data_IF_051769861980
#
_entry.id   IF_051769861980
#
_cell.length_a   1.000
_cell.length_b   1.000
_cell.length_c   1.000
_cell.angle_alpha   90.00
_cell.angle_beta   90.00
_cell.angle_gamma   90.00
#
_symmetry.space_group_name_H-M   'P 1'
#
loop_
_entity.id
_entity.type
_entity.pdbx_description
1 polymer ?
#
# COMPACT_ATOMS: atom_id res chain seq x y z
N UNK A 1 -46.06 5.18 -18.56
CA UNK A 1 -44.43 4.37 -18.70
C UNK A 1 -43.43 5.43 -18.95
N UNK A 2 -43.12 6.55 -18.74
CA UNK A 2 -42.33 7.43 -19.17
C UNK A 2 -41.83 8.24 -17.88
N UNK A 3 -42.10 7.45 -16.64
CA UNK A 3 -41.85 8.05 -14.96
C UNK A 3 -40.84 6.92 -15.05
N UNK A 4 -41.07 5.51 -14.97
CA UNK A 4 -40.18 4.67 -14.78
C UNK A 4 -38.43 4.82 -15.60
N UNK A 5 -38.96 5.03 -16.27
CA UNK A 5 -37.61 5.19 -17.34
C UNK A 5 -36.46 6.38 -16.53
N UNK A 6 -37.00 7.36 -15.75
CA UNK A 6 -36.08 8.44 -15.09
C UNK A 6 -35.91 7.70 -13.91
N UNK A 7 -36.27 6.87 -13.44
CA UNK A 7 -35.99 6.64 -12.14
C UNK A 7 -34.71 5.51 -12.37
N UNK A 8 -35.38 4.74 -13.63
CA UNK A 8 -34.07 4.19 -14.16
C UNK A 8 -32.85 4.35 -14.23
N UNK A 9 -32.51 5.54 -15.45
CA UNK A 9 -31.45 6.46 -15.66
C UNK A 9 -30.95 6.92 -14.20
N UNK A 10 -31.64 7.30 -13.63
CA UNK A 10 -30.88 7.97 -12.45
C UNK A 10 -30.30 7.27 -11.26
N UNK A 11 -30.77 5.44 -11.32
CA UNK A 11 -30.20 4.48 -10.77
C UNK A 11 -28.86 4.05 -11.56
N UNK A 12 -28.91 4.13 -12.82
CA UNK A 12 -27.94 3.90 -13.77
C UNK A 12 -26.25 4.74 -13.23
N UNK A 13 -27.00 6.19 -13.72
CA UNK A 13 -25.97 7.43 -13.73
C UNK A 13 -25.69 7.32 -11.98
N UNK A 14 -26.19 7.06 -10.56
CA UNK A 14 -25.70 6.85 -9.34
C UNK A 14 -24.89 5.59 -9.09
N UNK A 15 -25.22 4.77 -9.95
CA UNK A 15 -23.93 3.43 -9.68
C UNK A 15 -22.69 3.87 -10.66
N UNK A 16 -22.72 4.35 -12.05
CA UNK A 16 -21.62 5.15 -12.39
C UNK A 16 -21.00 5.64 -11.50
N UNK A 17 -21.75 6.87 -10.92
CA UNK A 17 -21.21 7.86 -10.20
C UNK A 17 -20.41 7.24 -8.90
N UNK A 18 -21.09 6.45 -8.18
CA UNK A 18 -20.75 5.36 -7.19
C UNK A 18 -19.04 4.91 -7.43
N UNK A 19 -19.05 4.20 -8.84
CA UNK A 19 -17.97 3.71 -9.02
C UNK A 19 -17.29 4.40 -9.75
N UNK A 20 -17.10 5.84 -9.86
CA UNK A 20 -16.14 6.93 -9.93
C UNK A 20 -15.92 7.09 -8.76
N UNK A 21 -15.86 6.83 -7.62
CA UNK A 21 -15.60 7.46 -6.38
C UNK A 21 -13.64 7.52 -6.46
N UNK A 22 -13.66 8.70 -6.35
CA UNK A 22 -11.89 9.02 -6.03
C UNK A 22 -11.61 9.03 -4.35
N UNK A 23 -10.96 7.63 -4.19
CA UNK A 23 -10.39 6.81 -3.41
C UNK A 23 -8.98 8.17 -3.44
N UNK A 24 -8.38 8.27 -2.20
CA UNK A 24 -7.37 9.23 -1.92
C UNK A 24 -6.33 8.23 -2.98
N UNK A 25 -4.84 8.61 -3.86
CA UNK A 25 -4.63 8.34 -4.78
C UNK A 25 -3.32 8.95 -4.95
N UNK A 26 -2.07 7.60 -4.77
CA UNK A 26 -0.50 8.62 -4.82
C UNK A 26 -0.43 7.97 -5.87
N UNK A 27 0.78 8.81 -6.46
CA UNK A 27 1.53 8.55 -8.03
C UNK A 27 3.03 8.06 -7.44
N UNK A 28 3.17 7.12 -7.76
CA UNK A 28 4.53 5.81 -7.79
C UNK A 28 5.50 7.03 -7.36
N UNK A 29 5.77 7.81 -7.88
CA UNK A 29 7.21 8.22 -8.28
C UNK A 29 7.45 9.21 -6.94
N UNK A 30 6.92 8.97 -6.15
CA UNK A 30 6.41 9.98 -4.34
C UNK A 30 7.11 9.47 -3.22
N UNK A 31 7.13 7.93 -3.38
CA UNK A 31 7.26 7.24 -1.98
C UNK A 31 9.15 6.73 -1.68
N UNK A 32 9.47 7.28 -0.40
CA UNK A 32 10.67 7.07 -0.27
C UNK A 32 10.79 6.00 1.36
N UNK A 33 11.92 5.24 1.31
CA UNK A 33 12.03 4.51 2.54
C UNK A 33 13.42 5.00 2.92
N UNK A 34 13.80 5.62 4.25
CA UNK A 34 14.99 6.65 4.41
C UNK A 34 15.57 7.66 3.40
N UNK A 35 14.88 8.28 2.70
CA UNK A 35 15.28 8.92 1.36
C UNK A 35 15.79 8.38 0.24
N UNK A 36 15.60 6.90 -0.37
CA UNK A 36 15.97 6.26 -0.77
C UNK A 36 14.20 5.96 -1.64
N UNK A 37 14.32 5.72 -3.14
CA UNK A 37 13.02 5.25 -3.58
C UNK A 37 12.64 3.75 -3.39
N UNK A 38 11.38 3.51 -3.10
CA UNK A 38 10.65 2.26 -2.72
C UNK A 38 10.87 1.21 -3.84
N UNK A 39 11.34 1.45 -4.88
CA UNK A 39 12.17 0.79 -6.44
C UNK A 39 13.35 1.54 -6.20
N UNK A 40 14.60 0.49 -6.42
CA UNK A 40 16.14 0.95 -6.34
C UNK A 40 16.53 -0.27 -6.93
N UNK A 41 18.23 0.37 -7.78
CA UNK A 41 18.47 -0.28 -8.41
C UNK A 41 20.10 -0.80 -7.36
N UNK A 42 20.26 -2.19 -7.31
CA UNK A 42 21.09 -2.91 -6.68
C UNK A 42 22.62 -3.43 -7.00
N UNK A 43 23.85 -2.92 -6.11
CA UNK A 43 25.10 -3.59 -6.95
C UNK A 43 25.11 -5.21 -6.30
N UNK A 44 25.04 -5.27 -5.00
CA UNK A 44 25.07 -6.86 -5.01
C UNK A 44 23.57 -6.63 -3.42
N UNK A 45 23.68 -7.71 -2.77
CA UNK A 45 22.64 -8.04 -1.88
C UNK A 45 23.28 -7.92 -0.69
N UNK A 46 24.95 -7.82 -0.44
CA UNK A 46 25.73 -7.43 0.68
C UNK A 46 25.23 -5.80 0.87
N UNK A 47 25.24 -5.30 -0.21
CA UNK A 47 24.92 -3.75 0.03
C UNK A 47 23.56 -3.67 0.46
N UNK A 48 22.66 -4.61 -0.02
CA UNK A 48 20.88 -4.06 0.76
C UNK A 48 20.72 -4.93 2.49
N UNK A 49 21.72 -6.05 2.56
CA UNK A 49 22.43 -5.83 4.05
C UNK A 49 22.62 -5.42 5.13
N UNK A 50 23.43 -4.21 4.49
CA UNK A 50 24.13 -3.04 5.22
C UNK A 50 22.90 -2.21 5.50
N UNK A 51 21.92 -1.95 4.89
CA UNK A 51 20.47 -0.98 4.96
C UNK A 51 19.54 -1.73 5.70
N UNK A 52 19.28 -3.45 5.78
CA UNK A 52 18.21 -3.58 6.28
C UNK A 52 18.86 -4.67 7.01
N UNK A 53 19.89 -5.01 7.12
CA UNK A 53 20.44 -6.42 8.14
C UNK A 53 20.36 -7.12 7.17
N UNK A 54 21.04 -8.35 8.06
CA UNK A 54 21.22 -9.78 7.55
C UNK A 54 19.71 -10.45 6.67
N UNK A 55 19.71 -10.90 5.15
CA UNK A 55 18.72 -11.20 4.52
C UNK A 55 18.64 -12.70 4.46
N UNK A 56 17.55 -13.51 4.40
CA UNK A 56 17.27 -14.75 4.16
C UNK A 56 15.96 -14.82 2.91
N UNK A 57 17.17 -15.66 1.87
CA UNK A 57 16.31 -16.53 0.87
C UNK A 57 14.88 -16.95 1.13
N UNK A 58 13.88 -16.51 0.85
CA UNK A 58 12.76 -17.66 0.92
C UNK A 58 12.18 -18.52 -0.35
N UNK A 59 12.32 -19.30 -0.27
CA UNK A 59 13.02 -20.56 -1.32
C UNK A 59 10.87 -20.58 -2.01
N UNK A 60 10.21 -20.49 -0.72
CA UNK A 60 8.68 -20.90 -1.51
C UNK A 60 7.63 -19.34 -1.20
N UNK A 61 7.45 -18.98 -2.05
CA UNK A 61 6.26 -17.92 -2.04
C UNK A 61 5.04 -18.83 -1.74
N UNK A 62 4.36 -18.24 -1.01
CA UNK A 62 3.07 -18.79 -0.57
C UNK A 62 2.17 -18.30 -1.73
N UNK A 63 0.99 -18.88 -2.59
CA UNK A 63 -0.04 -18.43 -3.68
C UNK A 63 -0.64 -17.19 -3.29
N UNK A 64 -0.71 -16.75 -1.49
CA UNK A 64 -1.62 -15.55 -1.00
C UNK A 64 0.24 -14.54 -1.34
N UNK A 65 1.16 -14.57 -1.48
CA UNK A 65 2.42 -13.64 -1.56
C UNK A 65 2.39 -13.29 -3.12
N UNK A 66 1.35 -13.82 -4.35
CA UNK A 66 1.49 -13.58 -5.44
C UNK A 66 1.93 -12.01 -5.53
N UNK A 67 3.02 -11.42 -5.21
CA UNK A 67 3.09 -9.59 -5.58
C UNK A 67 3.64 -9.82 -6.62
N UNK A 68 3.45 -9.12 -7.44
CA UNK A 68 4.17 -8.72 -8.50
C UNK A 68 4.70 -7.31 -8.30
N UNK A 69 5.81 -6.97 -8.19
CA UNK A 69 6.06 -5.57 -8.30
C UNK A 69 5.70 -4.65 -9.05
N UNK A 70 5.87 -3.37 -8.79
CA UNK A 70 4.16 -1.97 -9.39
C UNK A 70 4.89 -1.69 -10.33
N UNK A 71 6.39 -2.19 -10.71
CA UNK A 71 7.13 -1.61 -11.97
C UNK A 71 7.35 -2.06 -13.26
N UNK A 72 6.55 -3.71 -13.26
CA UNK A 72 7.42 -4.61 -13.75
C UNK A 72 6.10 -6.18 -14.42
N UNK A 73 6.03 -6.46 -14.98
CA UNK A 73 5.16 -8.25 -15.31
C UNK A 73 5.75 -8.99 -14.93
N UNK A 74 5.13 -10.10 -14.91
CA UNK A 74 5.62 -11.52 -13.64
C UNK A 74 7.11 -11.38 -14.37
N UNK A 75 8.26 -11.65 -13.45
CA UNK A 75 9.48 -12.05 -14.06
C UNK A 75 9.82 -12.71 -13.14
N UNK A 76 11.07 -14.35 -13.42
CA UNK A 76 11.42 -14.61 -11.88
C UNK A 76 11.91 -13.89 -11.05
N UNK A 77 11.43 -14.15 -10.00
CA UNK A 77 11.73 -13.20 -8.56
C UNK A 77 12.26 -13.98 -7.13
N UNK A 78 13.47 -13.20 -7.09
CA UNK A 78 13.64 -13.56 -5.66
C UNK A 78 13.67 -13.40 -4.53
N UNK A 79 12.91 -14.07 -3.41
CA UNK A 79 12.32 -12.79 -2.25
C UNK A 79 13.13 -13.15 -1.10
N UNK A 80 13.47 -12.63 -0.23
CA UNK A 80 14.60 -11.88 1.08
C UNK A 80 13.42 -11.49 1.93
N UNK A 81 13.89 -11.94 3.19
CA UNK A 81 13.43 -11.04 4.07
C UNK A 81 13.92 -11.20 5.65
N UNK A 82 13.80 -10.29 6.37
CA UNK A 82 13.70 -10.85 8.22
C UNK A 82 12.32 -10.39 8.25
N UNK A 83 12.84 -9.77 9.82
CA UNK A 83 11.80 -9.78 10.90
C UNK A 83 11.17 -7.96 10.77
N UNK A 84 12.47 -6.98 10.31
CA UNK A 84 11.77 -5.64 9.78
C UNK A 84 11.49 -5.68 8.32
N UNK A 85 11.81 -6.27 6.98
CA UNK A 85 11.42 -5.90 6.02
C UNK A 85 11.20 -7.34 5.22
N UNK A 86 10.73 -7.22 3.83
CA UNK A 86 10.53 -8.27 3.26
C UNK A 86 10.56 -7.42 1.14
N UNK A 87 11.62 -7.76 1.32
CA UNK A 87 12.28 -7.59 -0.56
C UNK A 87 11.96 -8.72 -1.36
N UNK A 88 11.40 -8.32 -2.37
CA UNK A 88 11.32 -9.02 -3.97
C UNK A 88 12.66 -8.09 -4.76
N UNK A 89 13.42 -9.35 -5.33
CA UNK A 89 14.48 -8.69 -6.06
C UNK A 89 14.29 -9.31 -7.07
N UNK A 90 14.53 -8.37 -8.57
CA UNK A 90 14.77 -8.90 -10.09
C UNK A 90 16.04 -8.65 -10.47
N UNK A 91 16.09 -9.21 -11.74
CA UNK A 91 17.47 -8.86 -12.38
C UNK A 91 18.23 -7.74 -12.45
N UNK A 92 17.25 -6.46 -12.58
CA UNK A 92 17.67 -4.89 -12.25
C UNK A 92 17.59 -4.46 -11.15
N UNK A 93 16.51 -4.64 -10.11
CA UNK A 93 16.43 -4.31 -9.02
C UNK A 93 15.79 -4.44 -8.23
N UNK A 94 15.52 -3.67 -6.72
CA UNK A 94 15.01 -4.57 -5.29
C UNK A 94 13.45 -3.66 -5.36
N UNK A 95 12.75 -4.81 -4.46
CA UNK A 95 11.30 -3.44 -4.29
C UNK A 95 10.91 -3.68 -2.71
N UNK A 96 11.16 -2.97 -1.90
CA UNK A 96 10.38 -2.92 -0.46
C UNK A 96 8.58 -3.20 -0.98
N UNK A 97 8.91 -4.22 -0.38
CA UNK A 97 6.99 -5.20 -0.27
C UNK A 97 6.14 -5.02 0.62
N UNK A 98 6.81 -5.38 1.97
CA UNK A 98 6.29 -4.90 3.20
C UNK A 98 7.59 -4.40 3.91
N UNK A 99 7.01 -3.78 5.18
CA UNK A 99 7.99 -2.94 6.18
C UNK A 99 7.28 -3.09 7.74
N UNK A 100 7.95 -3.72 8.68
CA UNK A 100 7.51 -3.70 10.29
C UNK A 100 8.17 -2.14 10.43
N UNK A 101 7.37 -1.53 11.27
CA UNK A 101 7.50 -0.22 11.59
C UNK A 101 8.52 -0.56 13.51
N UNK A 102 7.59 -1.49 14.13
CA UNK A 102 8.34 -1.62 15.36
C UNK A 102 9.25 -2.53 15.71
N UNK A 103 10.10 -3.01 14.71
CA UNK A 103 10.89 -3.93 14.94
C UNK A 103 12.04 -2.88 13.29
N UNK A 104 11.53 -2.15 12.39
CA UNK A 104 12.98 -1.53 11.88
C UNK A 104 12.88 -0.40 12.57
N UNK A 105 11.65 0.12 13.17
CA UNK A 105 12.00 2.27 13.28
C UNK A 105 12.66 3.16 12.45
N UNK A 106 12.17 2.25 10.92
CA UNK A 106 12.29 3.43 9.71
C UNK A 106 11.30 3.96 9.39
N UNK A 107 11.44 4.79 8.62
CA UNK A 107 10.54 5.31 8.00
C UNK A 107 9.95 5.71 6.58
N UNK A 108 8.52 5.50 6.04
CA UNK A 108 8.35 5.76 4.56
C UNK A 108 7.84 6.97 4.59
N UNK A 109 8.42 7.68 3.52
CA UNK A 109 8.18 9.30 3.04
C UNK A 109 7.20 9.35 2.04
N UNK A 110 6.45 9.91 2.05
CA UNK A 110 5.37 10.00 1.19
C UNK A 110 5.02 11.48 0.55
N UNK A 111 4.53 11.63 -0.89
CA UNK A 111 4.61 13.34 -1.00
C UNK A 111 3.08 12.82 -2.11
N UNK A 112 2.05 13.54 -0.86
CA UNK A 112 0.58 13.80 -1.46
C UNK A 112 0.30 14.99 -1.55
N UNK A 113 -0.18 15.24 -2.87
CA UNK A 113 -0.79 16.80 -2.89
C UNK A 113 -0.15 18.28 -2.21
N UNK A 114 1.23 18.06 -2.73
CA UNK A 114 2.88 18.87 -2.57
C UNK A 114 2.80 18.80 -0.90
N UNK A 115 2.35 18.14 0.09
CA UNK A 115 2.76 17.88 1.39
C UNK A 115 3.52 16.99 1.81
N UNK A 116 4.86 16.54 2.48
CA UNK A 116 5.30 15.18 3.40
C UNK A 116 4.42 14.99 3.97
N UNK A 117 4.55 13.36 4.04
CA UNK A 117 3.92 12.60 5.04
C UNK A 117 4.87 11.63 5.15
N UNK A 118 5.42 11.71 6.53
CA UNK A 118 5.99 10.71 7.16
C UNK A 118 5.43 9.56 7.90
N UNK A 119 5.59 8.17 7.53
CA UNK A 119 5.08 7.16 7.92
C UNK A 119 5.59 6.45 9.16
N UNK A 120 5.75 6.45 10.20
CA UNK A 120 6.67 5.67 11.22
C UNK A 120 5.51 5.15 12.49
N UNK A 121 6.32 4.29 13.50
CA UNK A 121 5.99 3.68 13.92
C UNK A 121 4.93 4.63 15.83
N UNK A 122 5.24 5.98 15.19
CA UNK A 122 4.62 7.23 15.65
C UNK A 122 3.19 7.90 15.17
N UNK A 123 3.35 7.15 13.72
CA UNK A 123 2.30 7.74 12.73
C UNK A 123 1.08 7.12 13.25
N UNK A 124 0.00 8.20 13.89
CA UNK A 124 -1.64 7.37 14.00
C UNK A 124 -2.53 7.32 12.89
N UNK A 125 -3.80 6.27 13.37
CA UNK A 125 -4.70 5.82 12.57
C UNK A 125 -5.59 7.25 12.32
N UNK A 126 -5.67 8.55 13.77
CA UNK A 126 -5.86 9.83 13.50
C UNK A 126 -5.54 10.85 12.28
N UNK A 127 -4.28 10.53 12.40
CA UNK A 127 -3.70 11.40 11.25
C UNK A 127 -3.65 10.81 10.03
N UNK A 128 -3.77 9.38 9.52
CA UNK A 128 -3.99 8.93 8.69
C UNK A 128 -5.23 9.00 8.13
N UNK A 129 -6.39 9.20 8.73
CA UNK A 129 -8.07 9.76 8.60
C UNK A 129 -7.88 10.86 7.68
N UNK A 130 -7.15 12.15 8.92
CA UNK A 130 -7.17 13.34 8.56
C UNK A 130 -6.48 13.86 7.01
N UNK A 131 -5.68 12.99 6.73
CA UNK A 131 -4.80 12.77 5.57
C UNK A 131 -5.10 11.91 4.36
N UNK A 132 -6.13 10.97 4.44
CA UNK A 132 -6.98 10.12 3.62
C UNK A 132 -8.12 10.02 4.04
N UNK A 133 -8.84 11.00 3.81
CA UNK A 133 -10.56 10.51 4.44
C UNK A 133 -11.12 9.93 3.42
N UNK A 134 -11.18 9.53 2.16
CA UNK A 134 -11.81 8.69 1.40
C UNK A 134 -11.39 7.42 1.16
N UNK A 135 -10.22 7.69 1.61
CA UNK A 135 -9.86 5.93 1.74
C UNK A 135 -10.48 4.80 2.91
N UNK A 136 -11.01 5.29 3.67
CA UNK A 136 -11.65 4.67 4.50
C UNK A 136 -12.73 4.92 5.25
N UNK A 137 -14.00 5.65 4.19
CA UNK A 137 -15.22 5.36 3.61
C UNK A 137 -15.36 4.48 2.70
N UNK A 138 -16.81 4.06 2.55
CA UNK A 138 -17.54 3.38 1.56
C UNK A 138 -18.26 4.25 0.91
N UNK A 139 -19.04 3.34 -0.14
CA UNK A 139 -19.78 4.18 -1.02
C UNK A 139 -20.96 5.20 -0.72
N UNK A 140 -21.31 4.89 0.70
CA UNK A 140 -22.53 5.76 0.77
C UNK A 140 -21.61 7.29 1.95
N UNK A 141 -19.93 7.07 2.00
CA UNK A 141 -19.66 7.98 2.68
C UNK A 141 -19.76 7.60 4.35
N UNK A 142 -19.67 6.18 4.85
CA UNK A 142 -19.82 5.64 5.89
C UNK A 142 -18.43 4.87 6.10
N UNK A 143 -17.82 5.01 7.38
CA UNK A 143 -16.69 4.35 7.61
C UNK A 143 -16.61 2.94 7.17
N UNK A 144 -15.93 1.93 6.78
CA UNK A 144 -15.99 0.40 6.04
C UNK A 144 -15.99 -0.54 7.27
N UNK A 145 -15.36 0.40 8.03
CA UNK A 145 -15.16 -1.16 9.24
C UNK A 145 -15.17 -0.41 10.83
N UNK A 146 -15.92 -0.62 12.24
CA UNK A 146 -16.39 0.26 12.88
C UNK A 146 -14.19 0.87 13.64
N UNK A 147 -14.42 1.72 14.58
CA UNK A 147 -13.26 2.22 14.99
C UNK A 147 -11.95 1.72 15.51
N UNK A 148 -12.53 0.74 16.25
CA UNK A 148 -11.83 0.11 17.06
C UNK A 148 -11.06 -1.57 16.71
N UNK A 149 -11.62 -1.68 15.20
CA UNK A 149 -11.50 -2.88 14.85
C UNK A 149 -10.83 -3.05 13.34
N UNK A 150 -10.22 -1.80 12.68
CA UNK A 150 -10.04 -1.64 12.01
C UNK A 150 -8.13 -1.93 12.05
N UNK A 151 -7.58 -3.10 11.52
CA UNK A 151 -6.56 -3.41 11.20
C UNK A 151 -5.90 -2.96 10.79
N UNK A 152 -6.51 -2.90 8.92
CA UNK A 152 -6.00 -2.57 8.06
C UNK A 152 -7.06 -1.45 7.34
N UNK A 153 -6.13 -0.48 6.77
CA UNK A 153 -6.54 0.56 5.56
C UNK A 153 -5.92 0.37 4.33
N UNK A 154 -6.51 0.31 3.10
CA UNK A 154 -5.98 1.06 1.88
C UNK A 154 -6.23 1.82 1.27
N UNK A 155 -4.68 2.58 0.59
CA UNK A 155 -4.69 3.54 -0.29
C UNK A 155 -4.35 3.13 -1.81
N UNK A 156 -4.36 3.49 -2.69
CA UNK A 156 -4.33 3.71 -4.12
C UNK A 156 -3.06 3.99 -4.46
N UNK A 157 -2.24 3.71 -5.09
CA UNK A 157 -1.47 3.46 -6.11
C UNK A 157 -1.72 3.77 -7.36
N UNK A 158 -1.49 4.38 -8.25
CA UNK A 158 -1.50 4.58 -9.36
C UNK A 158 -0.17 5.06 -10.08
N UNK A 159 0.16 4.01 -11.04
CA UNK A 159 1.50 4.15 -12.03
C UNK A 159 0.90 3.59 -13.39
N UNK A 160 0.83 4.83 -13.99
CA UNK A 160 0.34 4.81 -15.90
C UNK A 160 -0.68 3.91 -16.15
N UNK A 161 -0.67 2.73 -16.50
CA UNK A 161 -1.73 1.42 -16.27
C UNK A 161 -1.52 0.38 -15.08
N UNK A 162 -1.00 0.70 -14.23
CA UNK A 162 -1.23 -0.35 -12.77
C UNK A 162 -1.76 0.77 -11.46
N UNK A 163 -3.10 -0.47 -11.06
CA UNK A 163 -3.46 0.21 -9.91
C UNK A 163 -2.39 -1.06 -9.04
N UNK A 164 -2.71 0.01 -7.76
CA UNK A 164 -1.77 -1.08 -6.81
C UNK A 164 -2.40 -0.57 -5.34
N UNK A 165 -1.96 -0.78 -4.25
CA UNK A 165 -2.91 -0.73 -3.20
C UNK A 165 -1.33 -0.15 -2.37
N UNK A 166 -1.29 0.17 -0.74
CA UNK A 166 -0.44 0.32 0.31
C UNK A 166 -1.50 -0.03 1.40
N UNK A 167 -1.65 -0.94 1.85
CA UNK A 167 -2.31 -1.76 3.34
C UNK A 167 -1.37 -1.38 4.60
N UNK A 168 -2.12 -0.58 5.21
CA UNK A 168 -1.47 -0.32 6.20
C UNK A 168 -2.13 -0.68 7.68
N UNK A 169 -1.15 -1.25 8.24
CA UNK A 169 -1.76 -2.05 9.73
C UNK A 169 -1.61 -1.13 10.88
N UNK A 170 -2.70 -1.09 11.71
CA UNK A 170 -2.72 -0.20 12.85
C UNK A 170 -3.28 -1.33 13.82
N UNK A 171 -2.23 -1.06 15.26
CA UNK A 171 -2.22 -1.58 16.82
C UNK A 171 -2.69 -0.58 17.30
N UNK A 172 -3.58 -1.24 17.93
CA UNK A 172 -3.78 0.72 18.99
C UNK A 172 -3.79 1.63 18.79
N UNK A 173 -3.85 2.18 17.58
CA UNK A 173 -4.28 2.99 16.57
C UNK A 173 -2.63 3.80 16.30
N UNK A 174 -1.87 2.98 16.15
CA UNK A 174 -0.88 3.34 15.94
C UNK A 174 -0.04 2.27 14.35
N UNK A 175 0.44 2.51 13.85
CA UNK A 175 1.14 2.09 12.64
C UNK A 175 2.04 0.84 12.83
N UNK A 176 1.67 -0.08 12.65
CA UNK A 176 2.56 -1.49 12.73
C UNK A 176 3.14 -1.52 11.85
N UNK A 177 2.87 -1.27 10.48
CA UNK A 177 3.31 -2.28 9.13
C UNK A 177 2.86 -1.50 8.11
N UNK A 178 3.23 -1.63 6.81
CA UNK A 178 3.04 -1.64 5.64
C UNK A 178 3.15 -2.44 4.81
N UNK A 179 2.33 -2.68 3.77
CA UNK A 179 2.27 -3.58 2.62
C UNK A 179 1.91 -2.76 1.56
N UNK A 180 2.75 -3.21 0.49
CA UNK A 180 2.38 -2.86 -1.32
C UNK A 180 2.32 -4.11 -1.71
N UNK A 181 1.21 -4.03 -2.83
CA UNK A 181 0.71 -5.06 -3.41
C UNK A 181 -0.10 -4.04 -4.83
N UNK A 182 -0.06 -5.64 -5.96
CA UNK A 182 -0.81 -5.07 -7.25
C UNK A 182 -2.82 -5.81 -6.64
N UNK A 183 -2.90 -6.36 -5.61
CA UNK A 183 -4.19 -6.59 -5.06
C UNK A 183 -4.55 -6.00 -3.26
N UNK A 184 -5.50 -5.63 -3.30
CA UNK A 184 -5.90 -5.28 -2.18
C UNK A 184 -5.51 -6.35 -0.70
N UNK A 185 -5.19 -6.63 -0.01
CA UNK A 185 -4.46 -8.00 0.90
C UNK A 185 -5.29 -7.40 2.25
N UNK A 186 -6.53 -7.99 2.29
CA UNK A 186 -7.26 -8.27 3.79
C UNK A 186 -6.48 -8.81 4.92
N UNK A 187 -4.87 -7.83 5.36
CA UNK A 187 -4.60 -7.97 6.38
C UNK A 187 -5.72 -8.74 7.48
N UNK A 188 -5.44 -9.49 7.73
CA UNK A 188 -5.92 -10.73 9.35
C UNK A 188 -5.22 -10.62 10.66
N UNK A 189 -5.87 -10.22 11.77
CA UNK A 189 -5.31 -10.22 12.68
C UNK A 189 -4.51 -11.35 13.22
#
# INVERSE_FOLDING_TARGET
>A
MKKYYIVIVFLIVSNIFSQNKKYDTILFNDIKLNEHQLFFKYESIRALEKCFGKLIKKENSSEYENEIPLTRKKYQTNKFSNNEVSLLITKDSVFVYYLNFEVSKKEIVLKYKGKKIILSEKFKLSQFKSLFPDSYQNASGLPVVSFDQAAGVSLIIKNKNIKAYMNFAFYDGILSSVVFSKKILTIRD
#
